data_IF_921530137867
#
_entry.id   IF_921530137867
#
_cell.length_a   1.000
_cell.length_b   1.000
_cell.length_c   1.000
_cell.angle_alpha   90.00
_cell.angle_beta   90.00
_cell.angle_gamma   90.00
#
_symmetry.space_group_name_H-M   'P 1'
#
loop_
_entity.id
_entity.type
_entity.pdbx_description
1 polymer ?
#
# COMPACT_ATOMS: atom_id res chain seq x y z
N UNK A 1 -6.83 7.54 13.83
CA UNK A 1 -7.75 6.51 13.92
C UNK A 1 -7.97 5.88 12.57
N UNK A 2 -7.62 4.47 12.15
CA UNK A 2 -7.72 4.06 10.73
C UNK A 2 -9.05 3.30 10.72
N UNK A 3 -9.79 4.32 9.99
CA UNK A 3 -11.24 3.72 9.68
C UNK A 3 -10.98 2.20 8.67
N UNK A 4 -11.14 1.05 9.34
CA UNK A 4 -11.45 -0.59 8.79
C UNK A 4 -12.84 -0.06 7.79
N UNK A 5 -12.43 0.05 6.36
CA UNK A 5 -13.98 -0.30 5.93
C UNK A 5 -14.71 -1.01 6.13
N UNK A 6 -15.62 -0.61 6.05
CA UNK A 6 -17.41 -1.07 6.76
C UNK A 6 -17.75 -1.96 5.59
N UNK A 7 -17.91 -3.06 5.93
CA UNK A 7 -18.86 -4.74 5.01
C UNK A 7 -19.80 -3.69 3.90
N UNK A 8 -20.49 -2.61 4.07
CA UNK A 8 -20.98 -2.05 3.45
C UNK A 8 -20.51 -1.04 2.51
N UNK A 9 -19.07 -1.12 2.26
CA UNK A 9 -18.04 -0.37 1.15
C UNK A 9 -18.53 -0.93 -0.60
N UNK A 10 -18.92 -2.50 -0.65
CA UNK A 10 -18.85 -3.25 -1.47
C UNK A 10 -19.85 -3.46 -2.18
N UNK A 11 -20.25 -3.44 -3.11
CA UNK A 11 -21.05 -4.69 -4.05
C UNK A 11 -20.44 -5.48 -4.49
N UNK A 12 -21.21 -6.65 -4.16
CA UNK A 12 -20.75 -8.14 -4.73
C UNK A 12 -21.54 -8.39 -6.19
N UNK A 13 -21.15 -9.51 -6.91
CA UNK A 13 -21.64 -9.76 -7.84
C UNK A 13 -21.17 -11.50 -8.36
N UNK A 14 -22.02 -12.31 -7.94
CA UNK A 14 -21.68 -13.56 -7.61
C UNK A 14 -22.50 -14.52 -8.68
N UNK A 15 -21.33 -15.95 -9.06
CA UNK A 15 -22.32 -16.70 -10.25
C UNK A 15 -22.25 -18.08 -9.39
N UNK A 16 -23.11 -18.80 -10.57
CA UNK A 16 -23.57 -20.00 -9.72
C UNK A 16 -22.57 -21.04 -10.26
N UNK A 17 -21.82 -20.73 -11.39
CA UNK A 17 -21.23 -21.42 -12.50
C UNK A 17 -20.11 -22.46 -11.89
N UNK A 18 -19.65 -21.45 -10.75
CA UNK A 18 -18.06 -22.74 -10.14
C UNK A 18 -18.56 -21.99 -8.62
N UNK A 19 -17.93 -23.10 -8.01
CA UNK A 19 -17.94 -23.21 -6.32
C UNK A 19 -15.93 -22.64 -5.91
N UNK A 20 -16.47 -21.20 -5.40
CA UNK A 20 -15.28 -20.35 -4.87
C UNK A 20 -14.49 -21.76 -3.53
N UNK A 21 -13.10 -21.27 -4.06
CA UNK A 21 -12.33 -21.63 -3.22
C UNK A 21 -12.13 -21.62 -1.41
N UNK A 22 -11.89 -22.28 -0.54
CA UNK A 22 -11.96 -21.42 1.16
C UNK A 22 -10.41 -20.15 0.82
N UNK A 23 -9.31 -20.77 0.51
CA UNK A 23 -8.11 -20.41 -0.12
C UNK A 23 -7.82 -20.39 -1.72
N UNK A 24 -7.11 -19.51 -1.78
CA UNK A 24 -6.91 -19.22 -3.29
C UNK A 24 -5.94 -17.69 -3.83
N UNK A 25 -6.00 -17.64 -5.19
CA UNK A 25 -5.66 -16.37 -5.55
C UNK A 25 -6.78 -15.58 -5.77
N UNK A 26 -6.68 -14.21 -5.56
CA UNK A 26 -7.60 -13.11 -6.10
C UNK A 26 -6.84 -12.15 -6.65
N UNK A 27 -7.44 -11.34 -7.80
CA UNK A 27 -6.93 -10.15 -8.58
C UNK A 27 -7.96 -9.13 -7.94
N UNK A 28 -6.53 -8.17 -8.07
CA UNK A 28 -7.02 -6.52 -7.27
C UNK A 28 -7.05 -5.88 -9.10
N UNK A 29 -7.47 -5.14 -9.60
CA UNK A 29 -7.46 -4.17 -10.14
C UNK A 29 -7.64 -2.55 -8.61
N UNK A 30 -6.65 -1.88 -9.67
CA UNK A 30 -6.20 -0.60 -8.90
C UNK A 30 -6.54 0.15 -9.68
N UNK A 31 -6.98 1.74 -9.19
CA UNK A 31 -7.26 2.81 -10.54
C UNK A 31 -6.72 4.17 -9.33
N UNK A 32 -6.84 5.31 -10.39
CA UNK A 32 -6.74 6.72 -9.54
C UNK A 32 -8.37 7.40 -9.63
N UNK A 33 -8.48 8.10 -8.38
CA UNK A 33 -9.65 8.99 -8.77
C UNK A 33 -9.88 9.47 -9.94
N UNK A 34 -9.03 10.02 -10.64
CA UNK A 34 -9.24 10.37 -12.04
C UNK A 34 -9.89 8.98 -13.36
N UNK A 35 -9.17 8.25 -12.88
CA UNK A 35 -9.20 6.94 -14.18
C UNK A 35 -10.33 5.72 -13.87
N UNK A 36 -10.80 6.00 -12.88
CA UNK A 36 -11.52 4.33 -11.95
C UNK A 36 -12.84 4.31 -12.85
N UNK A 37 -13.36 5.61 -13.37
CA UNK A 37 -14.55 4.86 -14.09
C UNK A 37 -14.27 4.38 -15.97
N UNK A 38 -13.48 4.96 -16.19
CA UNK A 38 -12.69 4.17 -17.34
C UNK A 38 -12.35 2.65 -17.37
N UNK A 39 -11.69 2.52 -16.10
CA UNK A 39 -10.58 1.23 -15.95
C UNK A 39 -12.42 -0.19 -15.13
N UNK A 40 -13.37 0.57 -14.61
CA UNK A 40 -14.44 0.37 -14.72
C UNK A 40 -15.21 -0.24 -15.33
N UNK A 41 -15.46 0.86 -17.02
CA UNK A 41 -16.32 0.60 -17.86
C UNK A 41 -16.36 -0.34 -18.74
N UNK A 42 -14.88 -1.08 -18.40
CA UNK A 42 -14.06 -2.26 -19.49
C UNK A 42 -14.06 -3.33 -18.65
N UNK A 43 -13.37 -3.22 -17.49
CA UNK A 43 -13.28 -5.03 -16.37
C UNK A 43 -14.46 -4.95 -16.51
N UNK A 44 -16.05 -3.99 -15.82
CA UNK A 44 -17.20 -4.47 -15.17
C UNK A 44 -17.95 -5.29 -16.74
N UNK A 45 -18.06 -5.40 -17.72
CA UNK A 45 -18.90 -5.81 -18.62
C UNK A 45 -18.55 -6.70 -19.35
N UNK A 46 -16.92 -6.91 -19.15
CA UNK A 46 -15.42 -8.52 -19.11
C UNK A 46 -16.35 -9.72 -18.26
N UNK A 47 -16.15 -9.20 -16.89
CA UNK A 47 -16.37 -10.13 -15.63
C UNK A 47 -17.67 -10.26 -15.97
N UNK A 48 -19.07 -9.65 -15.88
CA UNK A 48 -19.97 -9.63 -16.19
C UNK A 48 -20.39 -10.70 -17.14
N UNK A 49 -19.98 -11.00 -18.22
CA UNK A 49 -20.03 -11.42 -19.75
C UNK A 49 -19.68 -13.00 -19.23
N UNK A 50 -18.27 -12.88 -18.79
CA UNK A 50 -17.56 -14.09 -18.21
C UNK A 50 -17.90 -15.14 -17.21
N UNK A 51 -19.48 -14.30 -16.34
CA UNK A 51 -19.92 -15.25 -15.20
C UNK A 51 -18.59 -15.08 -14.05
N UNK A 52 -18.27 -14.22 -13.98
CA UNK A 52 -17.02 -14.32 -13.02
C UNK A 52 -17.50 -13.42 -11.54
N UNK A 53 -17.08 -14.21 -10.10
CA UNK A 53 -17.75 -13.42 -9.04
C UNK A 53 -16.18 -12.41 -8.90
N UNK A 54 -16.58 -11.20 -8.32
CA UNK A 54 -16.35 -10.14 -7.96
C UNK A 54 -16.86 -8.64 -6.64
N UNK A 55 -16.13 -8.27 -5.98
CA UNK A 55 -16.81 -7.34 -5.79
C UNK A 55 -16.11 -6.25 -5.95
N UNK A 56 -16.25 -4.52 -5.41
CA UNK A 56 -15.82 -3.43 -6.27
C UNK A 56 -16.69 -2.72 -5.33
N UNK A 57 -15.75 -1.08 -4.88
CA UNK A 57 -15.96 -0.27 -4.24
C UNK A 57 -17.21 0.77 -4.83
N UNK A 58 -18.71 0.80 -4.19
CA UNK A 58 -19.77 1.11 -4.79
C UNK A 58 -20.16 2.52 -4.78
N UNK A 59 -19.38 3.24 -4.50
CA UNK A 59 -19.23 5.00 -4.77
C UNK A 59 -18.51 5.45 -4.69
N UNK A 60 -18.45 6.88 -5.75
CA UNK A 60 -17.03 7.68 -5.32
C UNK A 60 -16.69 8.01 -4.16
N UNK A 61 -17.34 8.13 -2.98
CA UNK A 61 -16.86 8.44 -1.74
C UNK A 61 -15.75 7.35 -1.81
N UNK A 62 -16.42 5.85 -1.54
CA UNK A 62 -15.67 4.93 -1.29
C UNK A 62 -14.45 4.78 -2.23
N UNK A 63 -14.44 5.29 -3.46
CA UNK A 63 -12.87 5.51 -4.28
C UNK A 63 -11.98 6.40 -3.47
N UNK A 64 -12.54 7.36 -3.29
CA UNK A 64 -11.74 8.38 -2.77
C UNK A 64 -11.20 8.33 -1.34
N UNK A 65 -12.25 7.58 -0.59
CA UNK A 65 -11.20 7.25 0.60
C UNK A 65 -10.36 6.22 0.57
N UNK A 66 -10.56 5.30 -0.26
CA UNK A 66 -9.22 3.99 -0.56
C UNK A 66 -8.08 4.62 -1.70
N UNK A 67 -7.80 5.86 -2.22
CA UNK A 67 -6.66 6.35 -3.08
C UNK A 67 -6.48 7.71 -1.70
N UNK A 68 -7.13 7.70 -0.52
CA UNK A 68 -6.47 8.96 0.21
C UNK A 68 -5.56 8.63 1.18
N UNK A 69 -4.70 9.72 1.63
CA UNK A 69 -3.68 9.65 2.57
C UNK A 69 -3.96 9.50 3.89
N UNK A 70 -4.91 8.93 4.09
CA UNK A 70 -5.99 8.36 5.11
C UNK A 70 -6.25 6.56 5.30
N UNK A 71 -6.05 6.22 4.25
CA UNK A 71 -6.21 5.03 4.18
C UNK A 71 -5.37 3.97 4.70
N UNK A 72 -5.76 2.83 5.23
CA UNK A 72 -4.61 1.67 5.25
C UNK A 72 -3.88 1.12 4.13
N UNK A 73 -2.44 1.27 4.33
CA UNK A 73 -1.49 1.39 3.29
C UNK A 73 -1.82 0.08 2.62
N UNK A 74 -2.67 -1.11 3.41
CA UNK A 74 -2.70 -2.22 3.39
C UNK A 74 -3.82 -2.71 2.28
N UNK A 75 -4.44 -1.63 2.52
CA UNK A 75 -5.98 -1.59 1.88
C UNK A 75 -6.01 -0.92 0.59
N UNK A 76 -4.67 0.22 0.75
CA UNK A 76 -5.17 1.21 -0.87
C UNK A 76 -5.30 0.88 -1.87
N UNK A 77 -5.55 1.29 -2.88
CA UNK A 77 -5.67 0.88 -4.17
C UNK A 77 -6.61 -0.32 -4.67
N UNK A 78 -7.12 -0.88 -3.77
CA UNK A 78 -7.74 -1.99 -4.18
C UNK A 78 -9.44 -1.78 -4.45
N UNK A 79 -9.70 -1.40 -5.61
CA UNK A 79 -10.97 -1.25 -6.75
C UNK A 79 -12.28 -2.04 -6.62
N UNK A 80 -11.58 -3.25 -7.54
CA UNK A 80 -11.25 -4.43 -7.67
C UNK A 80 -11.51 -5.52 -7.32
N UNK A 81 -11.91 -6.73 -6.53
CA UNK A 81 -11.08 -7.99 -6.25
C UNK A 81 -12.38 -8.77 -6.60
N UNK A 82 -11.24 -9.27 -7.85
CA UNK A 82 -11.81 -10.63 -8.75
C UNK A 82 -11.97 -12.17 -8.16
N UNK A 83 -12.29 -12.98 -8.14
CA UNK A 83 -12.37 -14.34 -7.56
C UNK A 83 -12.41 -14.92 -8.26
N UNK A 84 -11.51 -15.93 -8.96
CA UNK A 84 -11.54 -17.19 -9.62
C UNK A 84 -11.41 -18.12 -8.94
N UNK A 85 -12.02 -19.13 -9.84
CA UNK A 85 -12.66 -20.44 -9.16
C UNK A 85 -10.99 -21.28 -8.66
N UNK A 86 -10.22 -21.22 -9.55
CA UNK A 86 -8.94 -22.23 -8.96
C UNK A 86 -7.53 -20.73 -9.91
N UNK A 87 -6.35 -21.66 -9.34
CA UNK A 87 -5.11 -21.08 -10.43
C UNK A 87 -5.28 -21.02 -11.93
N UNK A 88 -5.74 -21.84 -12.40
CA UNK A 88 -5.50 -22.04 -13.62
C UNK A 88 -6.87 -21.16 -14.45
N UNK A 89 -7.34 -20.90 -14.13
CA UNK A 89 -8.63 -20.01 -13.51
C UNK A 89 -7.85 -18.11 -13.53
N UNK A 90 -7.09 -18.11 -12.85
CA UNK A 90 -6.56 -17.00 -12.41
C UNK A 90 -5.38 -16.61 -12.93
N UNK A 91 -4.78 -17.33 -13.97
CA UNK A 91 -4.08 -17.09 -14.78
C UNK A 91 -4.33 -16.48 -16.19
N UNK A 92 -5.44 -17.64 -16.35
CA UNK A 92 -6.24 -16.87 -17.40
C UNK A 92 -6.50 -15.68 -17.61
N UNK A 93 -7.72 -15.44 -16.40
CA UNK A 93 -8.03 -13.82 -15.97
C UNK A 93 -7.28 -12.84 -16.05
N UNK A 94 -6.03 -12.99 -15.51
CA UNK A 94 -4.60 -12.20 -15.29
C UNK A 94 -4.13 -12.03 -17.27
N UNK A 95 -4.65 -13.17 -17.77
CA UNK A 95 -3.46 -12.70 -19.19
C UNK A 95 -4.84 -12.00 -19.70
N UNK A 96 -6.16 -11.92 -19.99
CA UNK A 96 -7.08 -11.35 -20.72
C UNK A 96 -7.14 -9.66 -20.07
N UNK A 97 -7.25 -9.77 -18.60
CA UNK A 97 -7.27 -8.49 -18.31
C UNK A 97 -6.27 -7.76 -18.71
N UNK A 98 -4.71 -8.22 -19.18
CA UNK A 98 -3.45 -7.29 -19.28
C UNK A 98 -3.68 -7.11 -20.72
N UNK A 99 -4.32 -7.77 -21.28
CA UNK A 99 -5.08 -7.69 -23.10
C UNK A 99 -6.06 -6.87 -22.60
N UNK A 100 -6.56 -6.52 -21.54
CA UNK A 100 -8.19 -5.61 -21.66
C UNK A 100 -7.59 -4.04 -21.30
N UNK A 101 -7.02 -4.37 -20.41
CA UNK A 101 -6.24 -3.16 -20.04
C UNK A 101 -5.24 -2.48 -20.46
N UNK A 102 -4.96 -1.09 -20.94
CA UNK A 102 -3.75 -0.46 -21.74
C UNK A 102 -2.41 -0.89 -20.21
N UNK A 103 -1.52 -0.77 -20.95
CA UNK A 103 -0.16 -1.16 -20.17
C UNK A 103 0.25 0.52 -19.16
N UNK A 104 -0.13 1.55 -19.85
CA UNK A 104 0.10 2.58 -19.47
C UNK A 104 -1.03 3.41 -18.40
N UNK A 105 -1.80 2.32 -18.02
CA UNK A 105 -3.17 2.67 -17.58
C UNK A 105 -2.46 2.92 -15.93
N UNK A 106 -2.35 4.37 -15.31
CA UNK A 106 -2.10 4.44 -13.78
C UNK A 106 -2.96 3.78 -12.71
N UNK A 107 -2.42 3.40 -11.71
CA UNK A 107 -2.89 3.18 -10.56
C UNK A 107 -2.27 3.51 -9.03
N UNK A 108 -2.81 3.53 -8.14
CA UNK A 108 -2.32 3.22 -6.80
C UNK A 108 -1.89 1.80 -6.57
N UNK A 109 -0.31 2.01 -6.05
CA UNK A 109 0.33 0.78 -5.89
C UNK A 109 -0.11 0.18 -4.80
N UNK A 110 -0.54 -1.59 -5.18
CA UNK A 110 -0.73 -2.07 -4.05
C UNK A 110 0.38 -3.25 -3.23
N UNK A 111 0.48 -2.64 -1.92
CA UNK A 111 1.43 -2.63 -1.03
C UNK A 111 1.58 -4.52 -0.98
N UNK A 112 0.57 -4.70 -0.55
CA UNK A 112 -0.04 -6.36 0.09
C UNK A 112 -0.21 -7.03 -0.86
N UNK A 113 0.17 -7.13 -2.37
CA UNK A 113 -0.10 -7.61 -3.65
C UNK A 113 1.24 -7.34 -4.50
N UNK A 114 1.09 -8.53 -5.44
CA UNK A 114 2.21 -8.89 -6.43
C UNK A 114 1.63 -8.07 -8.08
N UNK A 115 1.97 -6.97 -8.25
CA UNK A 115 1.93 -6.53 -9.75
C UNK A 115 1.94 -7.61 -10.67
N UNK A 116 0.72 -7.83 -11.71
CA UNK A 116 0.88 -8.72 -12.66
C UNK A 116 2.22 -8.15 -14.00
N UNK A 117 3.07 -8.90 -14.83
CA UNK A 117 3.84 -8.03 -15.71
C UNK A 117 4.46 -6.59 -15.10
N UNK A 118 4.53 -5.86 -15.74
CA UNK A 118 4.49 -4.88 -16.43
C UNK A 118 3.75 -3.40 -15.72
N UNK A 119 2.14 -3.91 -15.19
CA UNK A 119 0.69 -3.42 -15.24
C UNK A 119 1.28 -2.75 -14.01
N UNK A 120 0.49 -1.57 -14.24
CA UNK A 120 0.02 -0.51 -13.01
C UNK A 120 -0.79 -0.55 -12.39
N UNK A 121 -1.76 -1.63 -12.63
CA UNK A 121 -3.36 -1.67 -12.00
C UNK A 121 -3.72 -3.30 -11.82
N UNK A 122 -3.38 -4.57 -12.40
CA UNK A 122 -3.36 -5.58 -12.09
C UNK A 122 -2.78 -5.98 -11.19
N UNK A 123 -2.86 -6.41 -10.33
CA UNK A 123 -2.12 -6.95 -9.11
C UNK A 123 -3.27 -8.51 -8.60
N UNK A 124 -2.19 -8.75 -8.07
CA UNK A 124 -2.87 -10.64 -7.23
C UNK A 124 -2.22 -11.01 -6.15
N UNK A 125 -2.94 -11.15 -4.82
CA UNK A 125 -2.66 -12.03 -3.72
C UNK A 125 -3.05 -13.30 -3.67
N UNK A 126 -2.26 -14.62 -2.83
CA UNK A 126 -3.16 -15.20 -2.53
C UNK A 126 -3.61 -15.18 -1.00
N UNK A 127 -5.28 -16.02 -0.75
CA UNK A 127 -5.45 -15.31 1.15
C UNK A 127 -6.88 -15.92 0.88
N UNK A 128 -7.48 -15.84 1.85
CA UNK A 128 -9.15 -15.95 2.16
C UNK A 128 -9.94 -15.85 1.04
N UNK A 129 -10.64 -16.51 0.82
CA UNK A 129 -11.72 -16.16 -0.57
C UNK A 129 -12.89 -16.23 0.65
N UNK A 130 -13.51 -17.58 0.63
CA UNK A 130 -14.72 -18.12 1.29
C UNK A 130 -14.26 -18.74 2.24
N UNK A 131 -14.77 -18.77 3.82
CA UNK A 131 -14.58 -19.38 4.84
C UNK A 131 -15.35 -20.44 5.28
N UNK A 132 -14.62 -21.78 5.04
CA UNK A 132 -15.87 -22.63 5.53
C UNK A 132 -15.66 -23.19 6.64
N UNK A 133 -14.53 -23.44 7.40
CA UNK A 133 -14.32 -23.71 8.60
C UNK A 133 -13.85 -22.46 9.60
N UNK A 134 -13.86 -22.46 10.61
CA UNK A 134 -13.62 -21.49 11.22
C UNK A 134 -12.09 -22.04 12.10
N UNK A 135 -10.74 -21.69 10.73
CA UNK A 135 -9.75 -21.93 11.12
C UNK A 135 -9.12 -20.41 11.33
N UNK A 136 -9.48 -19.77 12.29
CA UNK A 136 -9.15 -19.13 12.80
C UNK A 136 -7.81 -19.36 14.65
N UNK A 137 -6.89 -18.63 14.18
CA UNK A 137 -6.04 -18.56 15.61
C UNK A 137 -5.99 -17.15 15.98
N UNK A 138 -6.10 -16.67 17.05
CA UNK A 138 -6.06 -14.92 17.55
C UNK A 138 -7.27 -14.30 16.60
N UNK A 139 -8.03 -15.05 16.18
CA UNK A 139 -9.26 -13.82 14.86
C UNK A 139 -8.11 -14.02 13.48
N UNK A 140 -6.86 -14.20 13.60
CA UNK A 140 -6.84 -14.14 12.06
C UNK A 140 -6.68 -15.63 11.48
N UNK A 141 -7.54 -15.66 10.18
CA UNK A 141 -7.07 -16.98 9.56
C UNK A 141 -6.12 -18.07 9.31
N UNK A 142 -5.87 -18.94 9.14
CA UNK A 142 -4.68 -19.76 8.84
C UNK A 142 -5.13 -20.66 7.48
N UNK A 143 -4.02 -21.26 7.13
CA UNK A 143 -4.17 -21.89 6.39
C UNK A 143 -2.87 -23.19 7.04
N UNK A 144 -3.24 -24.72 6.54
CA UNK A 144 -2.13 -25.27 7.17
C UNK A 144 -1.82 -26.06 5.89
N UNK A 145 -0.43 -26.29 5.92
CA UNK A 145 0.49 -27.04 4.78
C UNK A 145 0.58 -28.68 4.96
N UNK A 146 1.12 -29.09 3.70
CA UNK A 146 0.71 -30.16 3.51
C UNK A 146 1.94 -31.04 4.88
N UNK A 147 2.90 -30.48 5.72
CA UNK A 147 3.57 -31.26 6.36
C UNK A 147 2.88 -30.22 7.98
N UNK A 148 2.33 -30.02 7.68
CA UNK A 148 1.42 -29.13 9.18
C UNK A 148 2.38 -28.08 9.33
N UNK A 149 2.67 -27.40 8.74
CA UNK A 149 3.23 -26.02 8.98
C UNK A 149 1.42 -24.95 8.86
N UNK A 150 1.71 -24.03 9.55
CA UNK A 150 0.60 -22.55 9.52
C UNK A 150 1.60 -21.13 8.51
N UNK A 151 0.20 -21.00 7.79
CA UNK A 151 0.22 -19.91 7.24
C UNK A 151 -0.68 -18.48 7.36
N UNK A 152 -0.42 -17.34 8.20
CA UNK A 152 -1.51 -17.00 8.87
C UNK A 152 -1.97 -15.34 7.51
N UNK A 153 -3.51 -15.20 7.09
CA UNK A 153 -3.48 -14.49 5.98
C UNK A 153 -4.04 -13.25 6.76
N UNK A 154 -3.25 -12.52 7.29
CA UNK A 154 -3.17 -11.02 7.95
C UNK A 154 -2.96 -10.18 7.32
N UNK A 155 -3.09 -8.79 7.16
CA UNK A 155 -2.79 -7.70 6.43
C UNK A 155 -1.74 -7.24 6.91
N UNK A 156 -0.84 -7.36 5.47
CA UNK A 156 0.58 -7.06 5.35
C UNK A 156 1.12 -5.59 4.21
N UNK A 157 1.94 -5.38 4.33
CA UNK A 157 2.14 -4.11 3.48
C UNK A 157 3.39 -4.33 2.62
N UNK A 158 3.56 -6.17 2.35
CA UNK A 158 4.11 -7.03 1.54
C UNK A 158 3.44 -7.85 0.77
N UNK A 159 3.88 -8.45 -0.53
CA UNK A 159 3.45 -9.13 -0.88
C UNK A 159 4.11 -10.51 0.09
N UNK A 160 3.13 -11.75 0.17
CA UNK A 160 3.32 -13.12 1.20
C UNK A 160 2.72 -14.21 0.47
N UNK A 161 3.07 -15.14 0.32
CA UNK A 161 3.33 -16.35 -0.01
C UNK A 161 3.69 -17.36 0.70
N UNK A 162 2.65 -18.54 0.94
CA UNK A 162 3.10 -19.71 1.36
C UNK A 162 4.11 -20.53 0.74
N UNK A 163 5.09 -20.80 1.83
CA UNK A 163 6.68 -21.46 0.71
C UNK A 163 5.99 -22.56 0.09
N UNK A 164 4.76 -23.28 0.09
CA UNK A 164 4.37 -24.98 -0.21
C UNK A 164 3.61 -24.06 -1.35
N UNK A 165 3.04 -22.77 -1.65
CA UNK A 165 2.50 -22.53 -3.09
C UNK A 165 3.37 -22.10 -3.86
N UNK A 166 3.10 -22.31 -4.97
CA UNK A 166 4.33 -21.84 -6.03
C UNK A 166 3.19 -20.34 -6.59
N UNK A 167 4.14 -19.28 -7.03
CA UNK A 167 3.45 -18.02 -7.12
C UNK A 167 3.18 -17.86 -8.81
N UNK A 168 2.44 -17.36 -9.44
CA UNK A 168 1.58 -17.00 -11.30
C UNK A 168 2.96 -16.36 -11.61
N UNK A 169 3.77 -16.23 -11.33
CA UNK A 169 4.85 -15.61 -12.55
C UNK A 169 6.23 -15.45 -12.34
N UNK A 170 7.02 -15.60 -12.91
CA UNK A 170 8.37 -15.72 -11.82
C UNK A 170 8.83 -13.91 -11.36
N UNK A 171 9.75 -15.16 -9.77
CA UNK A 171 10.45 -13.49 -9.61
C UNK A 171 11.03 -11.93 -9.77
N UNK A 172 10.78 -10.79 -9.84
CA UNK A 172 11.02 -10.01 -10.73
C UNK A 172 12.41 -9.91 -10.04
N UNK A 173 13.48 -9.71 -10.84
CA UNK A 173 14.98 -9.61 -10.07
C UNK A 173 15.26 -7.94 -9.87
N UNK A 174 15.36 -7.70 -8.67
CA UNK A 174 15.21 -6.41 -8.25
C UNK A 174 17.18 -6.07 -8.75
N UNK A 175 16.77 -4.93 -9.90
CA UNK A 175 18.15 -4.27 -9.43
C UNK A 175 18.78 -4.14 -8.19
N UNK A 176 20.22 -3.12 -8.67
CA UNK A 176 20.71 -2.21 -7.67
C UNK A 176 20.03 -0.83 -7.29
N UNK A 177 19.41 -0.29 -6.27
CA UNK A 177 19.00 0.98 -5.86
C UNK A 177 19.69 1.88 -5.66
N UNK A 178 19.49 3.21 -6.27
CA UNK A 178 20.22 4.23 -5.99
C UNK A 178 20.22 4.44 -4.27
N UNK A 179 18.70 4.55 -3.70
CA UNK A 179 18.70 5.10 -2.64
C UNK A 179 19.56 3.77 -1.53
N UNK A 180 19.52 2.48 -2.15
CA UNK A 180 20.51 1.44 -1.33
C UNK A 180 21.84 1.59 -1.51
N UNK A 181 22.34 2.51 -2.38
CA UNK A 181 23.66 2.38 -2.30
C UNK A 181 24.25 3.48 -1.68
N UNK A 182 23.41 5.06 -1.81
CA UNK A 182 23.96 5.97 -1.17
C UNK A 182 23.70 6.28 0.26
N UNK A 183 22.13 5.81 0.58
CA UNK A 183 21.50 5.78 1.95
C UNK A 183 21.46 4.44 3.01
N UNK A 184 22.04 4.76 4.07
CA UNK A 184 21.50 3.56 5.01
C UNK A 184 20.54 3.87 6.15
N UNK A 185 19.15 3.21 6.20
CA UNK A 185 17.78 3.12 6.75
C UNK A 185 18.49 2.73 8.44
N UNK A 186 17.99 3.82 9.26
CA UNK A 186 18.64 3.73 10.57
C UNK A 186 17.06 3.49 11.26
N UNK A 187 15.96 3.91 10.77
CA UNK A 187 14.64 3.76 11.97
C UNK A 187 13.63 4.32 10.85
N UNK A 188 12.44 3.89 10.70
CA UNK A 188 11.20 4.63 10.50
C UNK A 188 10.68 5.51 11.47
N UNK A 189 10.44 6.75 10.84
CA UNK A 189 10.02 7.89 11.53
C UNK A 189 8.15 8.10 11.74
N UNK A 190 7.67 7.47 10.51
CA UNK A 190 6.00 7.78 10.21
C UNK A 190 5.97 6.80 9.26
N UNK A 191 4.82 6.09 9.49
CA UNK A 191 4.22 5.11 8.57
C UNK A 191 2.71 5.99 8.24
N UNK A 192 2.61 6.30 6.75
CA UNK A 192 1.74 6.59 6.57
C UNK A 192 1.08 5.72 4.74
N UNK A 193 0.08 5.81 4.48
CA UNK A 193 -0.47 5.36 2.82
C UNK A 193 0.13 6.47 2.23
N UNK A 194 0.27 8.04 2.10
CA UNK A 194 0.78 8.50 0.96
C UNK A 194 2.48 8.26 1.22
N UNK A 195 3.03 7.95 2.02
CA UNK A 195 4.52 7.52 2.22
C UNK A 195 5.29 7.55 3.64
N UNK A 196 5.77 6.56 3.47
CA UNK A 196 6.79 6.44 5.04
C UNK A 196 8.12 7.53 5.20
N UNK A 197 8.15 7.93 6.11
CA UNK A 197 9.46 8.86 6.52
C UNK A 197 10.55 8.36 7.31
N UNK A 198 11.85 8.11 6.57
CA UNK A 198 12.72 7.50 7.74
C UNK A 198 13.94 8.12 7.55
N UNK A 199 14.54 7.67 9.06
CA UNK A 199 15.98 8.75 9.14
C UNK A 199 16.83 7.62 8.76
N UNK A 200 17.54 7.91 8.04
CA UNK A 200 18.68 7.56 7.47
C UNK A 200 20.24 7.96 7.30
N UNK A 201 21.18 7.27 7.32
CA UNK A 201 22.36 8.08 7.05
C UNK A 201 23.00 8.39 5.57
N UNK A 202 23.37 9.16 5.34
CA UNK A 202 24.42 9.32 3.87
C UNK A 202 25.73 8.83 3.66
N UNK A 203 25.80 7.88 2.87
CA UNK A 203 27.13 6.84 3.09
C UNK A 203 28.13 7.24 2.69
N UNK A 204 28.57 8.28 1.78
CA UNK A 204 29.84 9.45 1.59
C UNK A 204 30.09 10.06 2.76
N UNK A 205 29.21 11.03 2.98
CA UNK A 205 29.18 11.94 4.61
C UNK A 205 29.25 11.54 5.45
N UNK A 206 28.68 10.15 5.92
CA UNK A 206 28.48 9.92 7.26
C UNK A 206 27.10 10.90 8.15
N UNK A 207 26.66 11.78 7.24
CA UNK A 207 25.58 12.71 7.94
C UNK A 207 24.10 11.91 7.95
N UNK A 208 23.41 12.22 9.05
CA UNK A 208 21.94 12.04 9.28
C UNK A 208 21.37 12.59 8.12
N UNK A 209 20.45 11.96 8.13
CA UNK A 209 19.08 12.65 6.98
C UNK A 209 17.41 12.14 7.38
N UNK A 210 16.95 12.89 6.64
CA UNK A 210 15.21 12.19 6.51
C UNK A 210 15.27 11.85 5.28
N UNK A 211 14.84 11.12 5.01
CA UNK A 211 14.01 10.27 3.69
C UNK A 211 12.01 10.75 3.60
N UNK A 212 11.79 11.14 3.00
CA UNK A 212 10.06 11.46 2.89
C UNK A 212 9.83 10.59 1.42
N UNK A 213 9.50 9.95 1.91
CA UNK A 213 8.45 8.89 0.29
C UNK A 213 7.20 9.40 0.27
N UNK A 214 7.09 9.92 -0.86
CA UNK A 214 6.18 10.03 -1.44
C UNK A 214 5.32 9.15 -2.44
N UNK A 215 4.66 8.42 -2.19
CA UNK A 215 3.64 7.30 -3.19
C UNK A 215 2.66 8.04 -4.15
N UNK A 216 3.06 7.44 -5.59
CA UNK A 216 2.49 8.36 -6.91
C UNK A 216 0.64 7.73 -6.59
N UNK A 217 0.15 8.81 -6.89
CA UNK A 217 -1.59 8.50 -7.19
C UNK A 217 -2.16 8.80 -5.59
N UNK A 218 -1.62 8.96 -4.57
CA UNK A 218 -2.06 8.82 -3.02
C UNK A 218 -2.96 10.45 -3.25
N UNK A 219 -3.70 10.84 -2.80
CA UNK A 219 -4.87 11.99 -2.23
C UNK A 219 -4.79 12.43 -1.50
N UNK A 220 -4.57 13.80 -1.16
CA UNK A 220 -5.02 14.45 0.60
C UNK A 220 -6.42 14.67 0.39
N UNK A 221 -7.08 15.17 -0.62
CA UNK A 221 -8.32 15.67 -1.22
C UNK A 221 -8.80 15.05 -2.22
N UNK A 222 -9.86 15.53 -3.10
CA UNK A 222 -10.13 15.15 -4.31
C UNK A 222 -9.70 15.90 -5.44
N UNK A 223 -9.03 17.12 -5.06
CA UNK A 223 -8.11 18.06 -6.09
C UNK A 223 -7.07 17.77 -5.48
N UNK A 224 -6.36 17.72 -4.24
CA UNK A 224 -4.88 17.67 -3.99
C UNK A 224 -4.31 16.39 -3.83
N UNK A 225 -3.03 16.09 -4.53
CA UNK A 225 -2.60 14.88 -4.65
C UNK A 225 -1.57 14.80 -3.22
N UNK A 226 -1.29 14.14 -2.79
CA UNK A 226 0.48 14.17 -1.78
C UNK A 226 1.24 14.34 -2.63
N UNK A 227 1.84 13.98 -3.47
CA UNK A 227 2.63 14.69 -4.44
C UNK A 227 2.67 16.25 -4.44
N UNK A 228 1.41 16.93 -4.75
CA UNK A 228 1.28 18.28 -4.94
C UNK A 228 2.27 19.14 -3.64
N UNK A 229 1.38 18.26 -2.33
CA UNK A 229 2.11 18.99 -1.35
C UNK A 229 3.21 18.83 -0.76
N UNK A 230 3.95 17.80 -1.46
CA UNK A 230 5.78 17.40 -1.20
C UNK A 230 6.17 18.14 -1.73
N UNK A 231 6.17 18.04 -3.21
CA UNK A 231 6.34 19.40 -4.14
C UNK A 231 6.20 20.25 -4.14
N UNK A 232 5.42 21.06 -3.32
CA UNK A 232 5.44 22.23 -2.66
C UNK A 232 6.41 22.37 -1.55
N UNK A 233 5.80 21.63 -0.51
CA UNK A 233 7.05 21.55 0.54
C UNK A 233 8.69 21.38 0.51
N UNK A 234 8.99 20.55 -0.59
CA UNK A 234 10.32 20.96 -2.13
C UNK A 234 10.72 22.04 -2.10
N UNK A 235 10.08 22.81 -2.62
CA UNK A 235 10.36 24.06 -3.96
C UNK A 235 10.11 25.32 -2.63
N UNK A 236 9.46 25.39 -1.21
CA UNK A 236 9.60 26.15 -0.29
C UNK A 236 10.62 25.98 0.87
N UNK A 237 10.86 24.63 0.70
CA UNK A 237 12.20 24.50 1.33
C UNK A 237 13.98 25.35 0.97
N UNK A 238 13.25 25.65 -0.01
CA UNK A 238 14.75 25.83 -1.33
C UNK A 238 14.80 27.31 -0.75
N UNK A 239 13.71 28.16 -0.64
CA UNK A 239 13.60 29.09 -0.53
C UNK A 239 13.92 29.90 0.83
N UNK A 240 13.59 29.51 1.83
CA UNK A 240 13.60 30.05 3.16
C UNK A 240 15.03 29.18 3.86
N UNK A 241 16.22 30.69 4.08
CA UNK A 241 17.43 30.41 4.68
C UNK A 241 17.87 30.11 6.24
N UNK A 242 17.06 30.29 6.33
CA UNK A 242 16.45 30.09 8.42
C UNK A 242 15.90 29.16 8.67
N UNK A 243 16.27 28.41 9.73
CA UNK A 243 15.83 27.73 10.54
C UNK A 243 15.13 26.32 10.37
N UNK A 244 15.18 26.15 9.58
CA UNK A 244 14.40 24.80 8.60
C UNK A 244 15.45 24.19 7.79
N UNK A 245 15.03 22.81 7.80
CA UNK A 245 16.02 21.67 7.45
C UNK A 245 16.22 21.65 5.91
N UNK A 246 18.06 21.60 5.29
CA UNK A 246 18.07 22.28 4.19
C UNK A 246 18.11 21.38 3.58
N UNK A 247 16.82 20.70 1.88
CA UNK A 247 16.94 20.04 0.98
C UNK A 247 18.50 19.66 0.47
N UNK A 248 18.43 18.53 0.60
CA UNK A 248 20.03 17.58 0.04
C UNK A 248 19.78 17.67 -1.56
N UNK A 249 18.35 16.28 -2.02
CA UNK A 249 17.92 15.63 -3.35
C UNK A 249 16.43 15.50 -3.14
N UNK A 250 16.13 15.17 -4.25
CA UNK A 250 15.34 14.37 -4.84
C UNK A 250 15.60 13.49 -5.44
N UNK A 251 14.88 12.51 -5.34
CA UNK A 251 15.61 10.99 -6.21
C UNK A 251 14.00 10.48 -6.83
N UNK A 252 13.89 10.05 -8.17
CA UNK A 252 12.64 9.02 -8.45
C UNK A 252 13.14 7.75 -8.51
N UNK A 253 12.59 6.75 -7.74
CA UNK A 253 13.26 5.39 -7.77
C UNK A 253 12.01 4.56 -8.21
N UNK A 254 11.90 3.32 -8.61
CA UNK A 254 10.88 2.85 -8.54
C UNK A 254 9.46 3.31 -9.16
N UNK A 255 8.80 3.29 -8.82
CA UNK A 255 7.22 4.11 -8.57
C UNK A 255 7.05 5.19 -7.75
N UNK A 256 8.27 5.52 -6.95
CA UNK A 256 7.68 6.61 -5.83
C UNK A 256 8.67 7.76 -5.87
N UNK A 257 8.55 8.86 -5.56
CA UNK A 257 9.05 10.02 -5.13
C UNK A 257 9.95 10.25 -3.96
N UNK A 258 11.08 10.51 -3.43
CA UNK A 258 11.62 10.22 -2.39
C UNK A 258 12.32 11.83 -2.49
N UNK A 259 12.03 12.28 -0.61
CA UNK A 259 12.85 13.90 -0.75
C UNK A 259 13.26 14.13 0.31
N UNK A 260 14.67 14.63 0.13
CA UNK A 260 16.05 13.68 1.10
C UNK A 260 16.34 15.17 1.65
N UNK A 261 16.14 15.69 2.59
CA UNK A 261 16.42 16.17 3.52
C UNK A 261 17.44 15.97 4.95
N UNK A 262 18.62 16.95 5.23
CA UNK A 262 19.21 16.97 6.71
C UNK A 262 18.44 17.06 7.69
N UNK A 263 18.78 15.91 8.46
CA UNK A 263 18.28 15.81 10.12
C UNK A 263 18.49 16.89 10.63
N UNK A 264 17.86 17.08 11.36
CA UNK A 264 17.64 18.04 12.66
C UNK A 264 17.62 17.77 14.00
N UNK A 265 18.29 16.73 14.72
CA UNK A 265 18.42 17.04 16.31
C UNK A 265 17.80 18.04 16.99
N UNK A 266 15.96 17.96 16.79
CA UNK A 266 15.72 19.26 17.46
C UNK A 266 14.93 18.37 18.79
N UNK A 267 13.99 19.20 19.11
CA UNK A 267 13.14 18.50 20.23
C UNK A 267 11.59 18.43 19.41
N UNK A 268 10.40 17.92 19.44
CA UNK A 268 9.21 18.18 19.08
C UNK A 268 8.62 19.60 19.33
N UNK A 269 7.60 20.18 18.59
CA UNK A 269 7.00 21.11 19.30
C UNK A 269 6.06 20.67 20.02
N UNK A 270 5.74 19.83 20.18
CA UNK A 270 4.28 19.53 21.22
C UNK A 270 5.08 18.87 22.49
N UNK A 271 5.74 17.90 22.47
CA UNK A 271 6.99 18.28 23.36
C UNK A 271 7.08 19.46 24.36
N UNK A 272 7.98 20.43 23.45
CA UNK A 272 8.66 21.31 23.72
C UNK A 272 7.20 22.90 24.40
N UNK A 273 6.58 22.64 23.48
CA UNK A 273 4.96 23.15 24.14
C UNK A 273 4.17 22.38 25.37
N UNK A 274 4.70 21.44 25.63
CA UNK A 274 4.18 20.46 26.89
C UNK A 274 5.31 20.91 28.33
N UNK A 275 6.34 20.95 28.27
CA UNK A 275 7.28 21.40 29.13
C UNK A 275 6.80 22.89 29.69
N UNK A 276 6.21 23.58 28.70
CA UNK A 276 6.14 25.18 28.77
C UNK A 276 4.55 25.70 29.38
N UNK A 277 3.51 24.47 29.30
CA UNK A 277 2.47 24.16 29.50
C UNK A 277 1.89 24.72 30.94
N UNK A 278 1.16 25.41 31.15
CA UNK A 278 1.07 25.51 32.99
C UNK A 278 0.28 24.50 33.35
N UNK A 279 0.18 23.22 32.97
CA UNK A 279 -0.66 22.30 32.88
C UNK A 279 0.37 20.87 33.32
N UNK A 280 1.55 21.49 32.82
CA UNK A 280 2.46 19.98 32.40
C UNK A 280 2.88 19.20 33.95
N UNK A 281 2.08 18.15 34.11
CA UNK A 281 2.06 17.19 35.45
C UNK A 281 4.05 16.82 34.96
N UNK A 282 4.75 16.98 36.02
CA UNK A 282 5.99 16.24 36.09
C UNK A 282 5.48 14.82 36.52
N UNK A 283 5.53 14.17 35.53
CA UNK A 283 5.31 12.11 36.04
C UNK A 283 6.69 12.42 36.42
N UNK A 284 6.49 12.23 37.84
CA UNK A 284 7.92 11.60 39.04
C UNK A 284 8.00 10.46 38.18
N UNK A 285 9.35 9.78 37.78
CA UNK A 285 9.51 8.94 37.75
C UNK A 285 9.17 7.71 38.62
N UNK A 286 8.75 6.62 38.51
CA UNK A 286 8.57 5.74 39.03
C UNK A 286 9.25 4.73 38.60
N UNK A 287 10.83 4.68 39.06
CA UNK A 287 11.21 3.44 38.85
C UNK A 287 11.48 2.16 38.02
N UNK A 288 12.48 2.22 37.03
CA UNK A 288 12.90 1.28 36.19
C UNK A 288 12.82 -0.26 37.44
N UNK A 289 12.03 -1.48 36.58
CA UNK A 289 12.40 -2.56 37.09
C UNK A 289 12.36 -3.26 35.54
N UNK A 290 13.06 -3.60 35.19
CA UNK A 290 13.74 -5.01 34.89
C UNK A 290 12.67 -6.17 34.11
#
# INVERSE_FOLDING_TARGET
>A
MVKHMDLTSFRYVETNDYVLPEYGFKIHISGTFQNYKAIFSVVFPYLKCHHISFKYLKDEKMILENVSDMEDPSESGKFITIYPRDREHCKQLLSDLYELIPVETEGVYILSDRNYKDSNVIFYRYGLIEPREKVFVNAVPILIGPNGEQWQDFQKCYFDLPHWIEDLQEKQILLSSYLSENYQVESLLKQSNGGNIYKAIHLDTGKSVVIKECRSHIICTASISKKQLRDNEWNLSGLITNNIPKSIEKVHEWINDYYIYEYIDGQDLLDCCNEINLFSYKKRESEKNS
#
